data_IF_557892643757
#
_entry.id   IF_557892643757
#
_cell.length_a   1.000
_cell.length_b   1.000
_cell.length_c   1.000
_cell.angle_alpha   90.00
_cell.angle_beta   90.00
_cell.angle_gamma   90.00
#
_symmetry.space_group_name_H-M   'P 1'
#
loop_
_entity.id
_entity.type
_entity.pdbx_description
1 polymer ?
#
# COMPACT_ATOMS: atom_id res chain seq x y z
N UNK A 1 18.44 33.97 -11.14
CA UNK A 1 16.76 33.63 -11.81
C UNK A 1 16.51 32.29 -12.77
N UNK A 2 16.64 31.40 -12.06
CA UNK A 2 15.99 29.97 -12.71
C UNK A 2 14.58 29.77 -12.94
N UNK A 3 14.02 29.66 -14.09
CA UNK A 3 12.77 29.76 -14.64
C UNK A 3 12.39 28.43 -15.10
N UNK A 4 11.52 27.72 -14.18
CA UNK A 4 11.11 26.23 -14.07
C UNK A 4 9.96 25.84 -14.06
N UNK A 5 9.47 25.87 -15.20
CA UNK A 5 7.97 25.80 -15.80
C UNK A 5 7.32 24.23 -15.09
N UNK A 6 6.95 24.29 -14.07
CA UNK A 6 6.35 23.15 -13.88
C UNK A 6 5.40 22.99 -13.50
N UNK A 7 4.98 22.11 -15.25
CA UNK A 7 3.69 21.71 -16.21
C UNK A 7 3.01 20.97 -15.17
N UNK A 8 1.91 21.76 -14.15
CA UNK A 8 0.84 20.84 -13.74
C UNK A 8 0.15 19.55 -14.37
N UNK A 9 0.52 18.33 -13.67
CA UNK A 9 -0.24 17.11 -14.18
C UNK A 9 -1.04 16.82 -12.54
N UNK A 10 -2.61 16.43 -13.15
CA UNK A 10 -3.07 16.14 -11.72
C UNK A 10 -3.41 15.04 -11.49
N UNK A 11 -2.26 14.05 -12.13
CA UNK A 11 -1.95 12.80 -11.35
C UNK A 11 -1.04 12.96 -9.85
N UNK A 12 -0.88 13.61 -8.90
CA UNK A 12 -0.75 13.64 -7.55
C UNK A 12 -0.01 12.62 -6.80
N UNK A 13 0.97 12.12 -7.54
CA UNK A 13 2.29 11.51 -6.59
C UNK A 13 3.55 11.79 -6.24
N UNK A 14 3.86 12.98 -6.98
CA UNK A 14 5.19 13.47 -7.21
C UNK A 14 5.77 13.36 -5.67
N UNK A 15 5.66 13.93 -4.72
CA UNK A 15 6.10 14.38 -3.66
C UNK A 15 6.60 12.57 -3.12
N UNK A 16 5.58 11.38 -3.26
CA UNK A 16 5.92 10.23 -2.65
C UNK A 16 7.41 9.22 -3.04
N UNK A 17 6.75 9.88 -4.70
CA UNK A 17 7.56 9.19 -5.37
C UNK A 17 9.29 9.94 -5.63
N UNK A 18 9.19 11.11 -4.95
CA UNK A 18 10.35 12.26 -5.09
C UNK A 18 11.42 11.46 -3.51
N UNK A 19 10.68 11.90 -2.61
CA UNK A 19 10.92 11.09 -1.37
C UNK A 19 11.67 9.99 -0.84
N UNK A 20 11.41 9.26 -1.89
CA UNK A 20 11.67 8.05 -1.77
C UNK A 20 13.08 7.63 -2.79
N UNK A 21 13.18 8.45 -4.21
CA UNK A 21 14.24 8.60 -4.95
C UNK A 21 15.07 9.51 -4.54
N UNK A 22 14.90 10.25 -3.29
CA UNK A 22 16.31 11.23 -2.38
C UNK A 22 16.42 9.99 -1.59
N UNK A 23 15.74 9.39 -0.84
CA UNK A 23 16.73 8.94 0.10
C UNK A 23 17.83 7.48 -0.41
N UNK A 24 18.41 7.19 -1.74
CA UNK A 24 19.29 6.64 -2.08
C UNK A 24 20.48 7.22 -2.06
N UNK A 25 20.55 9.21 -2.49
CA UNK A 25 21.65 9.68 -2.65
C UNK A 25 22.68 9.89 -1.93
N UNK A 26 22.09 9.83 -0.56
CA UNK A 26 22.56 10.39 0.82
C UNK A 26 23.64 9.33 1.29
N UNK A 27 23.04 7.80 0.76
CA UNK A 27 23.56 6.57 1.40
C UNK A 27 24.78 6.08 0.74
N UNK A 28 25.00 6.19 -0.28
CA UNK A 28 26.03 5.77 -1.76
C UNK A 28 27.30 6.11 -1.13
N UNK A 29 27.49 7.02 0.19
CA UNK A 29 28.93 7.85 0.12
C UNK A 29 30.24 7.23 1.05
N UNK A 30 29.52 6.31 1.60
CA UNK A 30 30.85 5.76 2.53
C UNK A 30 30.95 4.70 2.74
N UNK A 31 31.33 3.67 2.36
CA UNK A 31 32.06 2.34 2.44
C UNK A 31 31.96 1.49 3.79
N UNK A 32 31.21 0.90 4.58
CA UNK A 32 31.35 0.07 5.55
C UNK A 32 29.86 -0.90 5.52
N UNK A 33 31.16 -1.79 6.38
CA UNK A 33 29.89 -3.20 6.53
C UNK A 33 28.47 -2.90 7.56
N UNK A 34 27.80 -3.35 6.34
CA UNK A 34 26.18 -3.30 6.59
C UNK A 34 25.41 -2.15 5.67
N UNK A 35 25.95 -1.25 5.05
CA UNK A 35 25.36 -0.36 3.89
C UNK A 35 24.71 -1.00 2.78
N UNK A 36 25.58 -2.33 2.25
CA UNK A 36 25.22 -2.98 1.33
C UNK A 36 23.47 -3.56 1.82
N UNK A 37 22.95 -4.25 2.89
CA UNK A 37 21.52 -4.49 2.92
C UNK A 37 20.85 -3.74 2.80
N UNK A 38 21.33 -2.08 3.63
CA UNK A 38 20.64 -0.75 4.06
C UNK A 38 20.37 -0.23 1.93
N UNK A 39 21.44 -0.22 1.05
CA UNK A 39 21.49 -0.03 -0.17
C UNK A 39 20.66 -0.70 -0.78
N UNK A 40 20.44 -2.24 -0.89
CA UNK A 40 19.89 -2.61 -1.33
C UNK A 40 18.62 -2.44 -0.95
N UNK A 41 17.92 -2.52 0.42
CA UNK A 41 16.30 -2.01 0.71
C UNK A 41 15.68 -0.75 0.25
N UNK A 42 16.83 0.04 0.26
CA UNK A 42 16.23 1.72 -0.47
C UNK A 42 15.94 1.13 -2.10
N UNK A 43 16.38 0.28 -2.69
CA UNK A 43 16.18 0.09 -4.22
C UNK A 43 15.06 -0.56 -4.11
N UNK A 44 15.05 -1.65 -3.48
CA UNK A 44 14.30 -2.36 -3.37
C UNK A 44 12.67 -1.46 -3.73
N UNK A 45 12.11 -0.80 -2.27
CA UNK A 45 11.74 0.45 -1.96
C UNK A 45 11.55 1.52 -3.01
N UNK A 46 11.97 1.99 -3.96
CA UNK A 46 11.88 2.24 -5.10
C UNK A 46 11.26 1.61 -6.11
N UNK A 47 11.92 0.91 -6.31
CA UNK A 47 11.03 -0.31 -7.08
C UNK A 47 9.28 -0.37 -6.81
N UNK A 48 8.72 -0.30 -5.82
CA UNK A 48 7.89 -0.51 -5.07
C UNK A 48 6.96 0.50 -5.25
N UNK A 49 7.55 1.66 -5.13
CA UNK A 49 6.89 3.05 -5.20
C UNK A 49 6.81 3.55 -6.51
N UNK A 50 7.15 3.26 -8.03
CA UNK A 50 7.03 3.37 -9.00
C UNK A 50 5.69 2.89 -9.51
N UNK A 51 4.82 3.69 -10.12
CA UNK A 51 3.88 3.14 -10.96
C UNK A 51 3.65 2.13 -11.82
N UNK A 52 5.08 1.32 -12.06
CA UNK A 52 4.98 0.05 -12.58
C UNK A 52 4.79 -1.15 -11.28
N UNK A 53 4.97 -0.89 -10.75
CA UNK A 53 4.17 -1.81 -9.73
C UNK A 53 2.78 -2.21 -9.47
N UNK A 54 1.91 -1.29 -9.33
CA UNK A 54 0.26 -1.05 -9.72
C UNK A 54 0.07 -1.70 -11.16
N UNK A 55 1.17 -1.75 -12.24
CA UNK A 55 0.94 -2.23 -13.76
C UNK A 55 0.99 -4.20 -13.80
N UNK A 56 1.63 -4.45 -12.81
CA UNK A 56 1.70 -5.67 -12.60
C UNK A 56 0.38 -6.75 -11.97
N UNK A 57 0.16 -8.21 -11.98
CA UNK A 57 -0.60 -8.88 -11.58
C UNK A 57 -0.86 -9.09 -10.02
N UNK A 58 -2.09 -9.22 -9.22
CA UNK A 58 -1.97 -9.54 -7.53
C UNK A 58 -0.43 -9.88 -7.00
N UNK A 59 -0.55 -11.28 -7.44
CA UNK A 59 0.46 -12.11 -7.16
C UNK A 59 2.34 -11.70 -7.77
N UNK A 60 2.32 -10.91 -8.58
CA UNK A 60 3.62 -10.24 -9.03
C UNK A 60 3.82 -9.30 -8.37
N UNK A 61 3.06 -8.28 -7.45
CA UNK A 61 2.88 -7.00 -7.05
C UNK A 61 3.20 -7.61 -5.49
N UNK A 62 2.43 -8.51 -5.17
CA UNK A 62 2.76 -9.14 -4.07
C UNK A 62 4.14 -9.48 -3.73
N UNK A 63 4.31 -10.82 -4.65
CA UNK A 63 5.88 -11.65 -4.65
C UNK A 63 6.92 -10.16 -4.61
N UNK A 64 7.15 -9.14 -5.33
CA UNK A 64 7.99 -7.86 -5.31
C UNK A 64 7.66 -7.49 -3.57
N UNK A 65 6.59 -7.36 -3.47
CA UNK A 65 6.45 -6.68 -1.96
C UNK A 65 7.03 -7.47 -0.69
N UNK A 66 6.60 -8.53 -0.97
CA UNK A 66 7.37 -9.65 0.26
C UNK A 66 8.84 -9.41 -0.16
N UNK A 67 9.65 -9.58 -0.62
CA UNK A 67 10.78 -9.71 -1.62
C UNK A 67 11.65 -8.26 -0.86
N UNK A 68 10.80 -7.04 -1.33
CA UNK A 68 10.99 -5.89 -0.78
C UNK A 68 10.96 -5.81 1.14
N UNK A 69 9.90 -6.00 1.68
CA UNK A 69 10.03 -6.45 3.09
C UNK A 69 10.52 -6.50 3.96
N UNK A 70 10.73 -8.26 3.25
CA UNK A 70 12.15 -9.04 3.49
C UNK A 70 13.38 -8.52 3.56
N UNK A 71 13.95 -7.30 2.80
CA UNK A 71 15.03 -6.52 2.23
C UNK A 71 15.27 -5.52 3.37
N UNK A 72 14.18 -4.85 3.62
CA UNK A 72 14.05 -3.91 4.58
C UNK A 72 14.33 -4.46 6.41
N UNK A 73 13.78 -5.71 6.36
CA UNK A 73 13.70 -6.23 7.76
C UNK A 73 14.90 -6.40 8.12
N UNK A 74 16.09 -6.71 7.19
CA UNK A 74 17.38 -7.45 7.05
C UNK A 74 17.85 -6.12 7.01
N UNK A 75 18.01 -5.18 6.44
CA UNK A 75 18.60 -3.37 6.60
C UNK A 75 18.27 -2.77 7.78
N UNK A 76 17.15 -3.56 8.49
CA UNK A 76 16.70 -2.54 10.02
C UNK A 76 17.92 -3.11 10.72
N UNK A 77 18.54 -4.63 10.46
CA UNK A 77 19.22 -5.36 12.01
C UNK A 77 20.59 -4.39 11.76
N UNK A 78 21.00 -4.14 10.45
CA UNK A 78 22.09 -3.23 10.45
C UNK A 78 22.34 -1.72 10.94
N UNK A 79 21.18 -1.25 10.74
CA UNK A 79 20.63 0.29 10.92
C UNK A 79 20.93 0.11 12.95
N UNK A 80 20.01 -1.03 13.44
CA UNK A 80 20.29 -1.11 15.01
C UNK A 80 21.59 -1.46 15.58
N UNK A 81 22.44 -1.76 14.48
CA UNK A 81 23.87 -1.73 15.08
C UNK A 81 24.91 -0.38 15.18
N UNK A 82 24.33 0.58 14.35
CA UNK A 82 24.51 1.76 14.20
C UNK A 82 23.85 2.78 15.53
N UNK A 83 22.80 2.69 15.19
CA UNK A 83 21.81 3.14 15.92
C UNK A 83 20.94 2.33 17.30
N UNK A 84 21.48 1.99 18.18
CA UNK A 84 21.25 1.41 19.12
C UNK A 84 19.92 1.88 19.95
N UNK A 85 18.94 2.86 20.21
CA UNK A 85 18.29 3.59 20.56
C UNK A 85 16.83 3.02 19.62
N UNK A 86 17.27 2.85 18.26
CA UNK A 86 15.92 2.34 17.77
C UNK A 86 15.39 0.59 17.71
N UNK A 87 16.81 0.50 18.86
CA UNK A 87 16.22 -1.20 18.76
C UNK A 87 14.64 -1.90 18.61
N UNK A 88 14.24 -1.61 20.04
CA UNK A 88 12.94 -1.28 20.25
C UNK A 88 11.58 -1.27 19.57
N UNK A 89 11.84 -0.27 18.57
CA UNK A 89 10.70 0.55 17.56
C UNK A 89 11.21 -0.64 16.27
N UNK A 90 12.27 -0.69 15.82
CA UNK A 90 12.28 -1.35 14.73
C UNK A 90 12.14 -3.30 15.00
N UNK A 91 12.07 -3.74 15.98
CA UNK A 91 11.78 -5.44 16.43
C UNK A 91 10.22 -5.11 16.65
N UNK A 92 9.25 -4.10 16.96
CA UNK A 92 8.08 -4.09 16.70
C UNK A 92 7.76 -3.79 14.97
N UNK A 93 8.52 -3.13 14.11
CA UNK A 93 7.88 -3.25 12.98
C UNK A 93 8.55 -4.10 11.81
N UNK A 94 9.77 -4.65 13.04
CA UNK A 94 10.01 -5.98 11.72
C UNK A 94 8.97 -7.39 12.32
N UNK A 95 8.35 -7.25 13.19
CA UNK A 95 7.72 -8.19 13.95
C UNK A 95 5.71 -7.91 12.97
N UNK A 96 5.66 -6.51 12.68
CA UNK A 96 4.53 -6.25 11.99
C UNK A 96 4.34 -6.31 10.57
N UNK A 97 5.54 -5.84 9.78
CA UNK A 97 6.22 -7.10 8.55
C UNK A 97 5.98 -7.56 8.64
N UNK A 98 6.76 -8.82 9.30
CA UNK A 98 6.69 -10.35 9.36
C UNK A 98 5.38 -10.54 9.38
N UNK A 99 4.25 -10.29 10.36
CA UNK A 99 2.96 -10.63 10.28
C UNK A 99 2.14 -10.22 8.64
N UNK A 100 2.48 -9.21 7.84
CA UNK A 100 1.75 -9.19 6.71
C UNK A 100 2.44 -10.11 5.06
N UNK A 101 3.40 -10.72 5.72
CA UNK A 101 4.34 -11.68 4.62
C UNK A 101 3.19 -12.62 4.12
N UNK A 102 2.07 -12.76 4.95
CA UNK A 102 1.72 -13.80 4.53
C UNK A 102 0.16 -13.10 3.95
N UNK A 103 0.11 -12.68 3.20
CA UNK A 103 -0.69 -12.21 1.69
C UNK A 103 -1.64 -12.66 0.97
N UNK A 104 -1.94 -14.19 1.12
CA UNK A 104 -2.53 -14.93 0.25
C UNK A 104 -4.34 -14.19 0.02
N UNK A 105 -4.46 -12.86 1.03
CA UNK A 105 -5.80 -12.41 0.77
C UNK A 105 -5.20 -10.98 0.40
N UNK A 106 -4.62 -10.62 0.28
CA UNK A 106 -3.63 -9.38 -0.51
C UNK A 106 -4.61 -8.64 -2.04
N UNK A 107 -5.27 -7.65 -1.99
CA UNK A 107 -5.57 -6.89 -3.00
C UNK A 107 -4.57 -5.73 -3.50
N UNK A 108 -5.01 -5.01 -4.33
CA UNK A 108 -4.07 -3.69 -4.91
C UNK A 108 -4.00 -2.45 -4.08
N UNK A 109 -5.33 -2.70 -3.66
CA UNK A 109 -5.22 -0.80 -2.30
C UNK A 109 -5.07 -1.37 -0.94
N UNK A 110 -4.81 -2.71 -0.81
CA UNK A 110 -4.13 -3.07 0.44
C UNK A 110 -2.19 -3.44 -0.05
N UNK A 111 -2.12 -3.61 -0.89
CA UNK A 111 -0.69 -3.36 -1.33
C UNK A 111 -0.51 -1.73 -1.45
N UNK A 112 -1.40 -1.21 -1.94
CA UNK A 112 -0.83 0.48 -1.82
C UNK A 112 -0.70 0.95 -0.84
N UNK A 113 -1.16 0.80 0.38
CA UNK A 113 -0.58 1.15 1.58
C UNK A 113 0.39 0.78 2.12
N UNK A 114 0.23 -0.78 2.14
CA UNK A 114 1.61 -1.28 2.74
C UNK A 114 3.15 -0.93 1.92
N UNK A 115 2.82 -0.70 0.86
CA UNK A 115 4.08 -0.02 0.37
C UNK A 115 4.58 1.74 0.67
N UNK A 116 3.57 2.15 0.89
CA UNK A 116 3.54 3.68 2.20
C UNK A 116 4.21 3.03 2.98
N UNK A 117 3.81 2.08 3.82
CA UNK A 117 4.74 1.71 5.20
C UNK A 117 6.11 1.75 5.12
N UNK A 118 5.81 0.45 3.98
CA UNK A 118 7.29 0.33 3.68
C UNK A 118 8.48 1.36 3.34
N UNK A 119 7.66 2.29 2.65
CA UNK A 119 8.75 3.56 2.27
C UNK A 119 9.07 4.67 3.45
N UNK A 120 7.91 4.62 4.27
CA UNK A 120 8.27 5.71 5.25
C UNK A 120 9.22 4.60 6.96
N UNK A 121 9.05 3.46 6.26
CA UNK A 121 9.84 3.21 7.62
C UNK A 121 11.23 2.95 7.11
N UNK A 122 12.03 3.18 5.57
CA UNK A 122 13.35 3.13 4.94
C UNK A 122 13.37 4.21 4.55
N UNK A 123 13.05 5.62 5.13
CA UNK A 123 13.90 7.12 5.80
C UNK A 123 14.67 6.99 6.98
N UNK A 124 13.95 5.90 7.99
CA UNK A 124 15.04 5.40 8.82
C UNK A 124 16.53 4.96 8.49
N UNK A 125 16.85 4.14 7.34
CA UNK A 125 18.28 4.24 6.84
C UNK A 125 18.91 5.23 6.54
N UNK A 126 18.27 6.54 6.78
CA UNK A 126 19.34 7.65 6.26
C UNK A 126 19.68 8.28 7.60
N UNK A 127 19.33 7.59 8.37
CA UNK A 127 20.02 8.13 10.25
C UNK A 127 21.49 6.92 10.12
N UNK A 128 21.75 6.14 8.94
CA UNK A 128 23.30 5.62 8.66
C UNK A 128 24.09 6.47 8.25
N UNK A 129 23.98 7.00 7.65
CA UNK A 129 24.54 8.27 7.72
C UNK A 129 25.19 9.62 8.23
N UNK A 130 24.11 9.42 9.47
CA UNK A 130 24.54 10.31 10.34
C UNK A 130 25.33 9.71 11.78
N UNK A 131 26.33 10.55 12.39
CA UNK A 131 27.28 9.39 13.04
C UNK A 131 26.56 10.55 14.56
N UNK A 132 25.94 10.97 14.61
CA UNK A 132 25.52 11.22 15.94
C UNK A 132 23.95 11.96 16.16
N UNK A 133 22.63 11.18 16.69
CA UNK A 133 21.64 11.75 16.76
C UNK A 133 21.52 11.95 17.80
N UNK A 134 21.99 12.54 19.03
CA UNK A 134 21.08 13.04 20.12
C UNK A 134 20.30 14.38 20.06
N UNK A 135 20.70 15.39 19.21
CA UNK A 135 19.47 16.43 19.31
C UNK A 135 18.18 15.84 18.73
N UNK A 136 18.08 14.98 17.90
CA UNK A 136 16.55 14.39 17.15
C UNK A 136 16.11 13.27 17.78
N UNK A 137 16.68 12.61 18.48
CA UNK A 137 16.35 11.24 19.30
C UNK A 137 15.04 11.46 20.12
N UNK A 138 14.90 12.41 21.27
CA UNK A 138 13.53 12.09 21.90
C UNK A 138 12.78 12.72 20.79
N UNK A 139 12.53 13.95 19.68
CA UNK A 139 11.90 13.84 19.11
C UNK A 139 11.50 12.43 17.88
N UNK A 140 12.14 12.36 17.43
CA UNK A 140 12.37 10.91 16.71
C UNK A 140 11.62 9.79 17.42
N UNK A 141 11.78 9.21 18.67
CA UNK A 141 11.45 8.08 19.53
C UNK A 141 9.78 8.75 19.02
N UNK A 142 9.25 9.64 19.73
CA UNK A 142 7.78 10.25 19.58
C UNK A 142 7.49 10.10 18.07
N UNK A 143 8.05 10.40 17.27
CA UNK A 143 7.51 10.08 16.27
C UNK A 143 7.52 8.86 15.52
N UNK A 144 8.10 7.87 15.63
CA UNK A 144 8.39 6.63 16.11
C UNK A 144 7.40 5.89 16.58
N UNK A 145 6.84 6.11 17.81
CA UNK A 145 5.89 6.00 18.39
C UNK A 145 4.08 6.08 17.46
N UNK A 146 3.98 7.31 17.55
CA UNK A 146 2.63 7.27 16.35
C UNK A 146 3.27 6.60 15.17
N UNK A 147 3.85 6.02 14.46
CA UNK A 147 4.44 5.81 13.19
C UNK A 147 3.90 3.78 13.81
N UNK A 148 4.48 3.67 14.79
CA UNK A 148 3.51 2.37 15.49
C UNK A 148 2.21 2.32 15.60
N UNK A 149 1.89 3.34 15.79
CA UNK A 149 0.19 3.63 16.63
C UNK A 149 -0.47 2.81 15.15
N UNK A 150 -0.15 3.66 14.38
CA UNK A 150 -0.84 4.01 12.80
C UNK A 150 -0.26 2.62 11.80
N UNK A 151 0.50 2.12 12.13
CA UNK A 151 0.42 0.48 11.85
C UNK A 151 -0.39 -0.26 12.56
N UNK A 152 -0.45 -0.11 13.45
CA UNK A 152 -1.36 -1.49 14.39
C UNK A 152 -3.14 -0.86 14.17
N UNK A 153 -3.20 0.46 13.82
CA UNK A 153 -4.35 1.03 13.22
C UNK A 153 -4.67 0.55 11.87
N UNK A 154 -3.49 0.42 11.26
CA UNK A 154 -3.72 -0.08 9.84
C UNK A 154 -3.99 -1.71 9.80
N UNK A 155 -3.45 -2.40 10.70
CA UNK A 155 -3.77 -3.96 10.90
C UNK A 155 -5.27 -4.33 11.20
N UNK A 156 -5.46 -3.58 11.75
CA UNK A 156 -7.02 -3.62 12.59
C UNK A 156 -8.05 -3.32 11.36
N UNK A 157 -7.53 -2.49 10.39
CA UNK A 157 -8.54 -1.84 9.51
C UNK A 157 -8.33 -2.66 8.33
N UNK A 158 -6.98 -3.29 7.69
CA UNK A 158 -6.97 -4.55 6.43
C UNK A 158 -7.51 -5.80 6.98
N UNK A 159 -7.71 -6.21 8.39
CA UNK A 159 -8.02 -7.58 9.24
C UNK A 159 -10.07 -7.17 8.56
N UNK A 160 -10.39 -6.09 8.98
CA UNK A 160 -12.37 -5.50 8.63
C UNK A 160 -11.87 -5.12 7.35
N UNK A 161 -11.35 -5.08 6.82
CA UNK A 161 -11.82 -4.77 5.11
C UNK A 161 -11.13 -6.46 4.31
N UNK A 162 -10.76 -7.01 4.87
CA UNK A 162 -10.54 -8.42 3.84
C UNK A 162 -11.44 -9.16 4.33
N UNK A 163 -12.24 -9.21 5.33
CA UNK A 163 -13.03 -9.76 6.02
C UNK A 163 -14.73 -9.23 5.17
N UNK A 164 -14.36 -8.03 4.51
CA UNK A 164 -15.61 -7.86 3.55
C UNK A 164 -15.61 -8.07 2.14
N UNK A 165 -16.84 -8.53 1.67
CA UNK A 165 -17.15 -8.73 -0.03
C UNK A 165 -16.92 -7.55 -0.63
N UNK A 166 -16.44 -8.05 -2.17
CA UNK A 166 -16.85 -6.37 -2.65
C UNK A 166 -18.04 -5.35 -2.93
N UNK A 167 -19.20 -6.23 -2.50
CA UNK A 167 -20.31 -5.38 -2.39
C UNK A 167 -20.17 -4.44 -1.02
N UNK A 168 -20.19 -5.44 -0.27
CA UNK A 168 -20.16 -4.44 1.19
C UNK A 168 -18.88 -3.37 0.86
N UNK A 169 -17.83 -3.64 0.83
CA UNK A 169 -16.78 -2.76 0.49
C UNK A 169 -16.91 -1.15 -0.73
N UNK A 170 -18.32 -1.27 -1.47
CA UNK A 170 -18.38 -0.37 -2.00
C UNK A 170 -19.94 -0.03 -1.64
N UNK A 171 -20.53 -0.40 -1.12
CA UNK A 171 -22.26 0.16 0.12
C UNK A 171 -21.62 1.39 0.98
N UNK A 172 -20.70 0.57 1.74
CA UNK A 172 -19.82 0.83 2.96
C UNK A 172 -18.56 1.75 2.80
N UNK A 173 -18.14 2.39 1.97
CA UNK A 173 -16.66 3.47 2.45
C UNK A 173 -16.44 3.31 3.81
N UNK A 174 -16.50 3.53 4.66
CA UNK A 174 -16.51 3.21 5.82
C UNK A 174 -15.12 1.97 6.27
N UNK A 175 -14.86 1.18 5.22
CA UNK A 175 -13.96 0.40 5.18
C UNK A 175 -12.70 0.19 4.49
N UNK A 176 -13.07 1.25 3.16
CA UNK A 176 -11.84 2.20 2.94
C UNK A 176 -11.02 3.34 3.59
N UNK A 177 -11.80 4.10 4.23
CA UNK A 177 -11.76 5.07 4.98
C UNK A 177 -10.57 4.93 5.92
N UNK A 178 -10.68 4.22 6.69
CA UNK A 178 -9.61 3.61 7.61
C UNK A 178 -8.36 3.37 6.97
N UNK A 179 -8.02 3.07 5.96
CA UNK A 179 -7.38 2.46 5.22
C UNK A 179 -6.44 3.69 4.50
N UNK A 180 -7.22 4.97 4.33
CA UNK A 180 -6.94 5.69 3.43
C UNK A 180 -6.12 6.78 4.24
N UNK A 181 -6.46 6.75 5.62
CA UNK A 181 -6.22 7.66 6.76
C UNK A 181 -4.94 6.89 7.45
N UNK A 182 -4.73 5.67 7.45
CA UNK A 182 -3.60 5.08 7.52
C UNK A 182 -1.95 5.00 6.67
N UNK A 183 -2.79 5.20 5.24
CA UNK A 183 -1.54 5.83 4.36
C UNK A 183 -1.28 7.23 4.50
N UNK A 184 -2.71 7.94 4.79
CA UNK A 184 -2.17 9.54 4.57
C UNK A 184 -1.36 10.08 5.71
N UNK A 185 -1.18 8.66 7.00
CA UNK A 185 -0.32 9.28 8.17
C UNK A 185 1.13 8.57 7.91
N UNK A 186 1.36 7.55 6.99
CA UNK A 186 2.65 6.94 6.52
C UNK A 186 3.26 8.35 5.56
N UNK A 187 2.59 9.01 4.67
CA UNK A 187 2.90 10.05 3.56
C UNK A 187 3.45 11.17 4.90
N UNK A 188 2.54 11.52 5.34
CA UNK A 188 2.76 12.83 6.69
C UNK A 188 4.30 12.43 7.59
N UNK A 189 4.60 11.00 8.09
CA UNK A 189 5.40 10.49 8.78
C UNK A 189 6.49 10.79 8.20
N UNK A 190 6.80 10.18 6.63
CA UNK A 190 7.84 10.23 5.45
C UNK A 190 8.42 11.90 5.40
N UNK A 191 7.68 12.66 5.43
CA UNK A 191 7.83 14.45 5.22
C UNK A 191 8.20 14.63 6.50
N UNK A 192 8.20 14.61 7.60
CA UNK A 192 8.09 14.79 9.45
C UNK A 192 9.65 14.24 9.20
N UNK A 193 9.89 12.50 8.68
CA UNK A 193 11.22 11.83 9.30
C UNK A 193 12.02 12.66 7.93
N UNK A 194 11.79 13.09 7.22
CA UNK A 194 12.97 13.85 6.20
C UNK A 194 13.43 14.94 6.50
N UNK A 195 12.38 15.70 7.14
CA UNK A 195 12.49 17.23 7.47
C UNK A 195 13.33 17.12 8.66
N UNK A 196 13.38 16.00 9.90
CA UNK A 196 14.24 15.80 10.67
C UNK A 196 15.77 14.94 10.66
N UNK A 197 15.61 14.53 9.72
CA UNK A 197 16.55 13.82 9.40
C UNK A 197 17.57 14.90 8.37
N UNK A 198 17.23 15.66 7.98
CA UNK A 198 17.81 16.47 6.59
C UNK A 198 18.06 17.53 7.32
N UNK A 199 17.14 18.33 8.21
CA UNK A 199 17.00 19.77 8.97
C UNK A 199 16.30 20.65 7.23
N UNK A 200 16.24 19.93 7.17
CA UNK A 200 15.37 20.41 5.27
C UNK A 200 13.83 19.94 5.00
N UNK A 201 13.24 20.88 5.05
CA UNK A 201 11.79 20.82 4.42
C UNK A 201 11.66 21.36 3.44
N UNK A 202 11.45 21.35 2.05
CA UNK A 202 10.97 22.02 1.10
C UNK A 202 9.34 22.36 0.59
N UNK A 203 8.31 21.71 1.47
CA UNK A 203 7.52 21.54 0.86
C UNK A 203 6.26 22.45 2.41
N UNK A 204 4.73 22.49 1.58
CA UNK A 204 3.52 22.93 2.71
C UNK A 204 3.33 20.70 3.29
N UNK A 205 3.23 20.60 4.44
CA UNK A 205 2.48 19.11 4.95
C UNK A 205 1.40 19.14 4.75
N UNK A 206 0.84 18.47 3.34
CA UNK A 206 -0.38 18.40 3.05
C UNK A 206 -1.34 17.94 4.33
N UNK A 207 -3.15 18.29 4.16
CA UNK A 207 -3.84 18.01 5.19
C UNK A 207 -3.88 16.58 5.52
N UNK A 208 -4.15 15.41 6.51
CA UNK A 208 -4.84 14.02 6.32
C UNK A 208 -5.93 14.20 5.44
N UNK A 209 -6.61 15.06 5.44
CA UNK A 209 -8.24 14.85 4.92
C UNK A 209 -7.75 14.95 3.85
N UNK A 210 -7.17 16.28 2.94
CA UNK A 210 -6.33 15.81 1.46
C UNK A 210 -5.47 14.61 0.84
N UNK A 211 -4.56 14.17 1.97
CA UNK A 211 -3.82 12.96 1.45
C UNK A 211 -4.83 11.93 1.36
N UNK A 212 -5.71 11.49 2.75
CA UNK A 212 -7.00 11.05 2.41
C UNK A 212 -7.69 10.56 1.73
N UNK A 213 -7.93 11.96 0.92
CA UNK A 213 -8.72 12.21 -0.69
C UNK A 213 -8.16 11.41 -1.53
N UNK A 214 -6.93 11.88 -1.28
CA UNK A 214 -5.75 11.30 -2.99
C UNK A 214 -6.04 9.80 -2.83
N UNK A 215 -5.56 9.21 -1.55
CA UNK A 215 -5.32 8.03 -1.52
C UNK A 215 -6.72 7.05 -1.71
N UNK A 216 -7.86 7.37 -1.28
CA UNK A 216 -9.24 7.22 -1.98
C UNK A 216 -9.41 7.21 -3.35
N UNK A 217 -9.21 8.33 -4.05
CA UNK A 217 -8.95 8.70 -5.37
C UNK A 217 -7.96 7.26 -6.25
N UNK A 218 -6.57 7.32 -5.71
CA UNK A 218 -5.79 6.03 -5.95
C UNK A 218 -6.60 5.01 -5.89
N UNK A 219 -7.08 4.35 -4.67
CA UNK A 219 -8.17 3.27 -4.75
C UNK A 219 -9.25 3.00 -5.71
N UNK A 220 -9.66 4.11 -6.07
CA UNK A 220 -10.67 3.72 -7.22
C UNK A 220 -10.20 3.44 -8.36
N UNK A 221 -8.52 3.91 -8.98
CA UNK A 221 -8.17 3.52 -10.03
C UNK A 221 -7.65 1.78 -9.49
N UNK A 222 -7.37 1.53 -8.74
CA UNK A 222 -6.88 0.15 -8.31
C UNK A 222 -8.42 -0.77 -8.20
N UNK A 223 -9.46 -1.04 -8.23
CA UNK A 223 -10.60 -1.63 -8.38
C UNK A 223 -10.69 -2.23 -9.70
N UNK A 224 -10.96 -3.84 -8.97
CA UNK A 224 -11.20 -5.11 -9.23
C UNK A 224 -12.08 -4.95 -10.18
N UNK A 225 -12.47 -5.94 -11.76
CA UNK A 225 -13.12 -5.63 -12.68
C UNK A 225 -14.66 -5.92 -11.83
N UNK A 226 -14.87 -6.63 -10.62
CA UNK A 226 -16.07 -6.92 -9.91
C UNK A 226 -16.68 -5.33 -9.23
N UNK A 227 -15.59 -4.80 -8.48
CA UNK A 227 -15.84 -3.58 -7.75
C UNK A 227 -16.14 -3.16 -9.11
N UNK A 228 -15.97 -2.45 -10.23
CA UNK A 228 -16.30 -1.86 -11.19
C UNK A 228 -17.58 -1.75 -11.78
N UNK A 229 -17.76 -3.29 -12.03
CA UNK A 229 -19.07 -3.71 -12.50
C UNK A 229 -20.11 -3.41 -11.52
N UNK A 230 -19.76 -3.40 -10.22
CA UNK A 230 -20.76 -3.58 -9.21
C UNK A 230 -21.34 -1.40 -8.73
N UNK A 231 -20.29 -1.21 -9.12
CA UNK A 231 -20.23 0.49 -9.19
C UNK A 231 -21.33 1.19 -10.55
N UNK A 232 -21.09 0.40 -11.50
CA UNK A 232 -21.49 0.66 -12.89
C UNK A 232 -22.79 0.67 -13.36
N UNK A 233 -23.43 -0.86 -12.36
CA UNK A 233 -24.23 -0.55 -12.40
C UNK A 233 -25.36 0.14 -11.20
N UNK A 234 -24.81 0.45 -10.08
CA UNK A 234 -25.66 1.50 -9.16
C UNK A 234 -25.22 2.37 -9.70
N UNK A 235 -24.56 3.05 -10.75
CA UNK A 235 -24.68 4.54 -11.27
C UNK A 235 -25.74 4.44 -12.74
N UNK A 236 -25.47 3.42 -13.33
CA UNK A 236 -26.71 2.48 -13.98
C UNK A 236 -28.50 3.08 -13.54
N UNK A 237 -28.40 2.39 -12.41
CA UNK A 237 -29.81 2.33 -11.77
C UNK A 237 -29.87 4.20 -10.70
N UNK A 238 -29.64 4.83 -11.10
CA UNK A 238 -29.04 6.50 -10.13
C UNK A 238 -29.08 6.31 -9.15
N UNK A 239 -27.71 5.45 -8.71
CA UNK A 239 -26.77 5.48 -7.72
C UNK A 239 -27.46 4.66 -6.37
N UNK A 240 -26.67 4.70 -5.34
CA UNK A 240 -27.29 3.78 -4.00
C UNK A 240 -28.10 3.59 -3.49
N UNK A 241 -28.91 5.01 -3.13
CA UNK A 241 -29.81 5.00 -2.75
C UNK A 241 -31.34 4.34 -3.74
N UNK A 242 -31.14 3.78 -4.78
CA UNK A 242 -32.19 3.45 -5.45
C UNK A 242 -31.81 2.14 -5.64
N UNK A 243 -30.71 1.67 -5.78
CA UNK A 243 -30.75 -0.18 -5.43
C UNK A 243 -30.62 -0.41 -4.35
N UNK A 244 -30.64 0.32 -3.55
CA UNK A 244 -30.92 -0.47 -1.62
C UNK A 244 -32.38 -0.35 -1.62
N UNK A 245 -33.49 0.08 -2.18
CA UNK A 245 -34.56 0.21 -2.47
C UNK A 245 -35.79 -1.09 -3.01
N UNK A 246 -34.69 -1.63 -3.67
CA UNK A 246 -35.11 -2.50 -5.08
C UNK A 246 -34.41 -4.42 -4.68
N UNK A 247 -35.10 -5.45 -3.86
CA UNK A 247 -34.80 -6.80 -3.77
C UNK A 247 -34.36 -7.47 -4.55
N UNK A 248 -34.47 -7.10 -5.85
CA UNK A 248 -33.78 -7.47 -7.24
C UNK A 248 -32.85 -6.82 -7.62
N UNK A 249 -32.59 -5.56 -7.37
CA UNK A 249 -31.15 -5.07 -7.56
C UNK A 249 -30.21 -5.42 -7.23
N UNK A 250 -30.47 -5.63 -5.46
CA UNK A 250 -29.46 -6.35 -4.21
C UNK A 250 -29.30 -7.45 -4.94
N UNK A 251 -30.11 -8.40 -5.05
CA UNK A 251 -30.18 -9.49 -5.28
C UNK A 251 -28.99 -10.02 -6.85
N UNK A 252 -29.01 -8.77 -7.62
CA UNK A 252 -28.31 -9.02 -8.65
C UNK A 252 -27.06 -8.28 -8.74
N UNK A 253 -26.79 -7.80 -7.44
CA UNK A 253 -25.58 -7.59 -7.27
C UNK A 253 -24.28 -8.41 -6.03
N UNK A 254 -25.71 -9.29 -5.52
CA UNK A 254 -24.85 -10.48 -4.70
C UNK A 254 -24.21 -11.68 -5.84
N UNK A 255 -25.63 -11.97 -6.65
CA UNK A 255 -25.27 -12.89 -7.87
C UNK A 255 -24.81 -12.62 -8.83
N UNK A 256 -24.00 -11.65 -9.05
CA UNK A 256 -22.46 -10.75 -9.52
C UNK A 256 -21.54 -11.51 -9.18
N UNK A 257 -21.48 -12.95 -8.30
CA UNK A 257 -20.47 -13.58 -7.48
C UNK A 257 -20.22 -14.85 -8.92
N UNK A 258 -20.97 -14.84 -10.04
CA UNK A 258 -20.81 -16.15 -10.82
C UNK A 258 -20.51 -15.94 -12.17
N UNK A 259 -19.97 -15.48 -12.62
CA UNK A 259 -19.60 -15.02 -14.17
C UNK A 259 -18.35 -14.66 -14.84
N UNK A 260 -16.80 -16.00 -14.24
CA UNK A 260 -15.77 -16.47 -14.87
C UNK A 260 -15.46 -17.34 -14.86
N UNK A 261 -16.29 -18.54 -15.43
CA UNK A 261 -15.68 -19.78 -15.72
C UNK A 261 -16.88 -20.63 -16.44
N UNK A 262 -17.00 -20.46 -17.60
CA UNK A 262 -16.82 -21.96 -18.40
C UNK A 262 -16.75 -21.22 -20.19
N UNK A 263 -15.71 -21.66 -20.53
CA UNK A 263 -15.47 -21.98 -22.28
C UNK A 263 -16.82 -23.35 -22.09
N UNK A 264 -17.99 -23.19 -22.46
CA UNK A 264 -18.12 -24.60 -22.96
C UNK A 264 -18.02 -24.47 -25.06
N UNK A 265 -16.56 -25.41 -25.42
CA UNK A 265 -16.57 -24.91 -26.62
C UNK A 265 -17.50 -26.66 -26.90
N UNK A 266 -18.40 -27.07 -27.60
CA UNK A 266 -19.27 -27.75 -27.85
C UNK A 266 -18.32 -28.77 -28.62
N UNK A 267 -19.62 -29.80 -29.38
CA UNK A 267 -19.23 -30.88 -29.97
C UNK A 267 -19.39 -32.55 -29.36
N UNK A 268 -20.60 -33.26 -28.77
CA UNK A 268 -21.65 -33.64 -30.07
C UNK A 268 -21.30 -35.25 -29.99
N UNK A 269 -21.64 -35.50 -29.15
CA UNK A 269 -22.36 -37.21 -29.80
C UNK A 269 -23.65 -37.49 -29.74
N UNK A 270 -24.43 -38.02 -30.32
CA UNK A 270 -25.90 -38.40 -30.73
C UNK A 270 -25.90 -40.06 -30.04
N UNK A 271 -27.07 -40.23 -29.16
CA UNK A 271 -27.92 -41.27 -29.94
C UNK A 271 -27.42 -42.81 -29.92
N UNK A 272 -27.44 -43.38 -28.61
CA UNK A 272 -27.83 -44.52 -29.65
C UNK A 272 -29.12 -44.95 -28.05
N UNK A 273 -30.59 -45.38 -28.29
CA UNK A 273 -31.41 -46.59 -27.80
C UNK A 273 -31.08 -47.83 -27.91
N UNK A 274 -30.48 -48.79 -27.34
CA UNK A 274 -31.11 -49.74 -27.13
C UNK A 274 -31.61 -51.32 -25.88
N UNK A 275 -32.99 -51.57 -26.04
CA UNK A 275 -33.46 -52.10 -25.03
C UNK A 275 -33.20 -53.52 -25.13
N UNK A 276 -33.06 -53.95 -24.44
CA UNK A 276 -33.48 -55.88 -24.13
C UNK A 276 -33.19 -56.41 -22.79
N UNK A 277 -33.81 -56.48 -22.11
CA UNK A 277 -35.26 -57.44 -21.33
C UNK A 277 -33.73 -58.76 -21.45
N UNK A 278 -33.77 -59.37 -20.74
CA UNK A 278 -33.90 -60.84 -19.81
C UNK A 278 -33.13 -60.91 -18.46
#
# INVERSE_FOLDING_TARGET
MYNGNQQYDPEGNYQTEYLAQNAVADVTTTNGVGQDNISRAVASVNNIMSKRFFRMSIKDSQKVYVETAKAVIKAFGDLEKIHSFLKDVIASFQHYIGFNLDGSKYNKKLLSVNRLQLSTLAMLFRLASLSDCEEIQGPLEDLLSQTKESILRYASASDAYIKQNALVKIIQPEFEQPLAECGACFIRYQSQLEAMITGYFSGELETPEDLTKKILAEFRTLDTTQEKSIRDYIQKKGGLKTVLKSNDDIKTLDGNKCHKGQKTSGTGFESRRRETVA
#
